data_IF_636128644178
#
_entry.id   IF_636128644178
#
_cell.length_a   1.000
_cell.length_b   1.000
_cell.length_c   1.000
_cell.angle_alpha   90.00
_cell.angle_beta   90.00
_cell.angle_gamma   90.00
#
_symmetry.space_group_name_H-M   'P 1'
#
loop_
_entity.id
_entity.type
_entity.pdbx_description
1 polymer ?
#
# COMPACT_ATOMS: atom_id res chain seq x y z
N UNK A 1 16.73 -2.00 24.01
CA UNK A 1 16.10 -1.02 25.21
C UNK A 1 15.89 0.18 25.13
N UNK A 2 14.59 0.93 25.39
CA UNK A 2 14.37 2.17 25.30
C UNK A 2 15.89 3.05 26.14
N UNK A 3 15.95 4.15 25.47
CA UNK A 3 17.14 5.33 25.97
C UNK A 3 16.22 6.16 26.41
N UNK A 4 14.90 6.19 26.22
CA UNK A 4 14.07 7.78 27.03
C UNK A 4 12.19 7.19 27.29
N UNK A 5 11.89 7.24 28.54
CA UNK A 5 10.79 6.91 28.70
C UNK A 5 9.85 7.41 27.34
N UNK A 6 8.79 6.09 26.88
CA UNK A 6 7.83 6.47 26.39
C UNK A 6 6.41 6.82 27.24
N UNK A 7 5.85 7.92 26.23
CA UNK A 7 4.81 8.00 27.35
C UNK A 7 3.93 8.00 26.38
N UNK A 8 2.16 7.23 27.27
CA UNK A 8 1.03 6.61 26.34
C UNK A 8 -0.02 7.78 26.69
N UNK A 9 -0.98 7.79 25.97
CA UNK A 9 -1.95 8.69 26.12
C UNK A 9 -3.24 8.19 25.92
N UNK A 10 -3.96 8.19 26.48
CA UNK A 10 -5.48 7.45 26.55
C UNK A 10 -6.41 8.06 26.31
N UNK A 11 -7.16 7.94 25.15
CA UNK A 11 -8.40 9.13 24.29
C UNK A 11 -9.68 8.22 24.26
N UNK A 12 -10.71 8.98 24.39
CA UNK A 12 -12.05 8.26 24.04
C UNK A 12 -12.26 8.83 22.41
N UNK A 13 -12.97 7.74 22.08
CA UNK A 13 -13.32 7.74 20.37
C UNK A 13 -13.38 8.86 19.56
N UNK A 14 -14.05 9.98 20.38
CA UNK A 14 -14.02 11.06 19.79
C UNK A 14 -13.19 12.26 20.07
N UNK A 15 -12.33 12.14 20.81
CA UNK A 15 -11.06 12.95 20.78
C UNK A 15 -9.73 12.32 20.16
N UNK A 16 -10.17 10.94 20.38
CA UNK A 16 -9.01 10.46 19.42
C UNK A 16 -9.03 10.45 17.86
N UNK A 17 -10.75 10.21 17.30
CA UNK A 17 -11.08 10.43 16.10
C UNK A 17 -10.56 12.26 15.67
N UNK A 18 -10.91 12.73 16.61
CA UNK A 18 -10.17 14.39 16.14
C UNK A 18 -9.01 14.80 16.13
N UNK A 19 -7.81 14.01 16.56
CA UNK A 19 -6.89 13.77 16.29
C UNK A 19 -6.25 13.03 15.19
N UNK A 20 -6.78 12.06 14.27
CA UNK A 20 -6.36 11.25 13.51
C UNK A 20 -7.19 11.60 12.07
N UNK A 21 -8.13 12.18 12.30
CA UNK A 21 -9.03 12.91 11.07
C UNK A 21 -8.31 14.36 10.84
N UNK A 22 -8.45 14.83 9.64
CA UNK A 22 -8.16 16.49 9.71
C UNK A 22 -9.43 16.72 8.86
N UNK A 23 -10.49 16.99 10.27
CA UNK A 23 -11.88 17.77 9.71
C UNK A 23 -12.09 18.41 8.41
N UNK A 24 -13.04 17.82 7.29
CA UNK A 24 -12.93 18.67 6.46
C UNK A 24 -13.99 20.08 6.44
N UNK A 25 -14.06 19.89 7.75
CA UNK A 25 -14.99 21.50 8.37
C UNK A 25 -13.63 22.19 8.34
N UNK A 26 -12.94 23.77 7.58
CA UNK A 26 -12.46 24.11 7.97
C UNK A 26 -11.16 24.04 6.86
N UNK A 27 -10.85 23.34 5.85
CA UNK A 27 -10.06 23.56 4.73
C UNK A 27 -10.01 24.91 3.85
N UNK A 28 -9.25 25.05 3.92
CA UNK A 28 -8.24 26.47 3.32
C UNK A 28 -8.67 26.53 1.88
N UNK A 29 -8.75 27.35 0.87
CA UNK A 29 -8.62 26.94 -0.76
C UNK A 29 -8.11 26.43 -1.09
N UNK A 30 -6.79 26.46 -0.58
CA UNK A 30 -5.79 25.81 -1.23
C UNK A 30 -5.52 24.54 -0.77
N UNK A 31 -6.34 24.15 0.45
CA UNK A 31 -6.35 22.52 0.61
C UNK A 31 -7.86 21.60 0.00
N UNK A 32 -8.79 22.56 -0.42
CA UNK A 32 -9.70 21.94 -1.52
C UNK A 32 -9.47 22.25 -2.61
N UNK A 33 -8.67 23.40 -3.16
CA UNK A 33 -8.08 23.01 -4.49
C UNK A 33 -6.93 21.57 -4.43
N UNK A 34 -6.53 21.59 -3.46
CA UNK A 34 -5.61 19.99 -3.73
C UNK A 34 -6.49 18.86 -3.87
N UNK A 35 -7.56 18.70 -3.21
CA UNK A 35 -8.37 17.56 -3.11
C UNK A 35 -9.09 17.45 -4.19
N UNK A 36 -9.31 18.18 -4.54
CA UNK A 36 -10.39 18.42 -6.28
C UNK A 36 -9.59 18.03 -7.74
N UNK A 37 -8.02 18.06 -7.37
CA UNK A 37 -7.05 18.06 -7.88
C UNK A 37 -7.01 16.58 -8.13
N UNK A 38 -6.80 15.70 -6.46
CA UNK A 38 -6.61 14.17 -6.39
C UNK A 38 -7.45 13.58 -6.70
N UNK A 39 -8.96 14.24 -6.82
CA UNK A 39 -10.45 13.73 -7.58
C UNK A 39 -9.88 13.45 -9.02
N UNK A 40 -9.60 14.56 -9.73
CA UNK A 40 -9.66 14.57 -10.90
C UNK A 40 -8.62 13.65 -11.65
N UNK A 41 -7.49 13.85 -10.70
CA UNK A 41 -6.36 12.48 -10.87
C UNK A 41 -7.34 11.18 -11.04
N UNK A 42 -7.79 10.85 -9.69
CA UNK A 42 -8.20 9.59 -9.39
C UNK A 42 -9.41 9.12 -10.56
N UNK A 43 -10.29 10.27 -10.23
CA UNK A 43 -10.82 9.77 -11.65
C UNK A 43 -10.30 9.20 -13.23
N UNK A 44 -9.29 10.26 -13.51
CA UNK A 44 -8.79 9.79 -15.03
C UNK A 44 -8.38 8.70 -14.60
N UNK A 45 -7.74 8.08 -13.89
CA UNK A 45 -7.57 6.70 -13.89
C UNK A 45 -8.30 5.38 -13.59
N UNK A 46 -9.78 6.21 -12.90
CA UNK A 46 -10.74 5.01 -12.44
C UNK A 46 -10.67 4.67 -11.08
N UNK A 47 -9.58 5.30 -10.05
CA UNK A 47 -9.74 5.48 -9.04
C UNK A 47 -10.83 5.57 -8.02
N UNK A 48 -11.25 6.95 -8.17
CA UNK A 48 -12.57 7.05 -8.00
C UNK A 48 -13.78 7.51 -9.41
N UNK A 49 -14.63 7.35 -8.84
CA UNK A 49 -16.03 7.38 -9.65
C UNK A 49 -17.38 8.35 -9.43
N UNK A 50 -17.69 9.22 -10.11
CA UNK A 50 -18.53 10.23 -10.01
C UNK A 50 -17.90 11.29 -8.92
N UNK A 51 -19.17 11.83 -7.89
CA UNK A 51 -19.00 12.81 -7.03
C UNK A 51 -18.07 12.06 -5.56
N UNK A 52 -17.08 11.41 -5.58
CA UNK A 52 -16.41 10.91 -4.87
C UNK A 52 -15.57 12.13 -3.78
N UNK A 53 -16.08 12.18 -2.70
CA UNK A 53 -15.34 12.91 -1.60
C UNK A 53 -14.52 12.52 -0.78
N UNK A 54 -12.88 12.32 -1.17
CA UNK A 54 -11.79 11.92 -0.67
C UNK A 54 -11.65 12.33 0.66
N UNK A 55 -12.18 13.15 1.06
CA UNK A 55 -11.67 13.80 2.01
C UNK A 55 -12.86 12.66 3.39
N UNK A 56 -14.46 12.86 2.95
CA UNK A 56 -15.06 11.88 3.81
C UNK A 56 -14.96 10.21 3.73
N UNK A 57 -14.14 10.12 2.67
CA UNK A 57 -13.92 8.57 2.44
C UNK A 57 -12.64 8.21 3.01
N UNK A 58 -11.71 9.23 3.56
CA UNK A 58 -10.90 9.00 3.99
C UNK A 58 -10.82 9.21 5.55
N UNK A 59 -11.54 10.21 5.95
CA UNK A 59 -12.40 10.23 7.37
C UNK A 59 -12.88 8.48 8.15
N UNK A 60 -13.62 8.43 6.86
CA UNK A 60 -14.19 7.50 6.95
C UNK A 60 -13.04 5.42 7.30
N UNK A 61 -12.64 5.54 6.31
CA UNK A 61 -10.93 4.64 6.23
C UNK A 61 -10.10 4.29 7.60
N UNK A 62 -10.14 5.83 7.97
CA UNK A 62 -9.01 6.20 9.35
C UNK A 62 -9.59 5.79 9.88
N UNK A 63 -11.00 6.30 10.70
CA UNK A 63 -11.78 6.41 11.53
C UNK A 63 -11.99 4.87 12.04
N UNK A 64 -12.34 4.13 11.49
CA UNK A 64 -12.52 2.57 11.60
C UNK A 64 -11.52 1.61 12.33
N UNK A 65 -10.22 1.79 11.60
CA UNK A 65 -9.27 0.84 11.94
C UNK A 65 -8.32 1.25 12.63
N UNK A 66 -8.12 2.38 12.80
CA UNK A 66 -7.19 2.71 14.15
C UNK A 66 -6.88 2.57 15.31
N UNK A 67 -6.64 1.72 16.01
CA UNK A 67 -6.96 1.65 17.61
C UNK A 67 -5.81 2.45 18.28
N UNK A 68 -4.30 2.95 17.97
CA UNK A 68 -3.49 3.40 18.42
C UNK A 68 -2.55 4.03 17.58
N UNK A 69 -1.37 4.92 17.90
CA UNK A 69 -0.42 5.49 16.89
C UNK A 69 0.29 5.86 17.84
N UNK A 70 1.80 6.05 16.98
CA UNK A 70 2.80 6.46 17.61
C UNK A 70 3.37 7.99 16.68
N UNK A 71 3.17 8.97 18.06
CA UNK A 71 3.14 10.25 17.15
C UNK A 71 4.70 10.61 17.12
N UNK A 72 4.99 10.67 15.91
CA UNK A 72 6.64 11.01 16.02
C UNK A 72 7.05 12.11 16.44
N UNK A 73 6.10 13.37 16.11
CA UNK A 73 6.47 14.96 16.34
C UNK A 73 6.38 15.20 18.26
N UNK A 74 5.82 14.50 18.79
CA UNK A 74 5.82 14.12 20.04
C UNK A 74 6.26 13.33 20.72
N UNK A 75 6.15 12.19 20.16
CA UNK A 75 7.12 11.15 21.28
C UNK A 75 5.95 10.45 22.17
N UNK A 76 4.65 10.45 21.36
CA UNK A 76 4.05 9.67 22.36
C UNK A 76 3.15 8.84 21.78
N UNK A 77 2.86 7.65 22.26
CA UNK A 77 1.54 6.46 21.97
C UNK A 77 0.28 7.26 22.48
N UNK A 78 -0.45 7.63 21.58
CA UNK A 78 -1.78 7.53 22.09
C UNK A 78 -2.86 6.34 21.59
N UNK A 79 -3.64 6.04 22.36
CA UNK A 79 -4.31 4.63 22.08
C UNK A 79 -6.04 5.26 22.58
N UNK A 80 -6.38 4.74 21.57
CA UNK A 80 -8.15 4.16 21.42
C UNK A 80 -9.09 3.76 22.87
N UNK A 81 -8.86 4.31 24.08
CA UNK A 81 -9.72 3.49 24.64
C UNK A 81 -10.18 4.22 26.06
N UNK A 82 -11.44 4.35 26.73
CA UNK A 82 -11.90 4.99 27.82
C UNK A 82 -11.18 4.35 28.89
N UNK A 83 -9.94 3.14 28.86
CA UNK A 83 -9.50 2.56 30.35
C UNK A 83 -8.25 2.45 30.13
N UNK A 84 -7.57 3.32 31.29
CA UNK A 84 -6.44 3.94 31.54
C UNK A 84 -5.25 2.58 32.17
N UNK A 85 -5.91 1.29 32.59
CA UNK A 85 -5.26 0.84 33.90
C UNK A 85 -4.47 -0.69 32.47
N UNK A 86 -3.63 -0.50 32.65
CA UNK A 86 -3.00 -1.67 31.20
C UNK A 86 -2.97 -2.64 31.78
N UNK A 87 -3.50 -3.38 33.23
CA UNK A 87 -3.92 -4.52 33.89
C UNK A 87 -4.92 -5.40 33.03
N UNK A 88 -6.14 -4.48 32.76
CA UNK A 88 -7.19 -4.83 32.15
C UNK A 88 -7.22 -4.64 30.82
N UNK A 89 -6.31 -4.11 29.91
CA UNK A 89 -6.41 -3.84 28.50
C UNK A 89 -6.74 -5.09 27.75
N UNK A 90 -7.61 -5.17 26.96
CA UNK A 90 -7.75 -6.55 26.27
C UNK A 90 -6.52 -7.15 25.10
N UNK A 91 -6.65 -7.99 24.61
CA UNK A 91 -5.09 -9.01 24.06
C UNK A 91 -4.96 -7.85 22.83
N UNK A 92 -6.23 -7.09 22.05
CA UNK A 92 -5.85 -6.79 20.95
C UNK A 92 -5.28 -5.29 20.98
N UNK A 93 -5.70 -4.84 22.02
CA UNK A 93 -5.30 -3.42 22.17
C UNK A 93 -3.88 -3.68 22.95
N UNK A 94 -3.40 -4.78 23.58
CA UNK A 94 -1.78 -4.78 23.91
C UNK A 94 -1.13 -4.58 22.84
N UNK A 95 -1.44 -6.06 22.02
CA UNK A 95 -0.58 -5.94 20.58
C UNK A 95 -0.68 -5.05 19.91
N UNK A 96 -1.74 -3.95 19.43
CA UNK A 96 -1.35 -3.04 19.23
C UNK A 96 -0.40 -2.04 19.73
N UNK A 97 -0.39 -1.61 21.02
CA UNK A 97 0.50 -1.43 21.96
C UNK A 97 1.82 -1.68 21.48
N UNK A 98 2.03 -2.91 21.77
CA UNK A 98 3.78 -3.16 21.12
C UNK A 98 3.88 -2.91 19.90
N UNK A 99 2.88 -2.60 19.08
CA UNK A 99 3.18 -2.30 17.26
C UNK A 99 4.01 -0.79 17.97
N UNK A 100 3.06 0.14 18.70
CA UNK A 100 3.34 1.16 18.73
C UNK A 100 4.70 1.12 20.04
N UNK A 101 5.03 0.95 20.79
CA UNK A 101 6.12 0.34 20.99
C UNK A 101 7.10 0.22 20.47
N UNK A 102 6.99 -0.55 19.60
CA UNK A 102 8.41 -0.48 18.35
C UNK A 102 8.23 0.40 17.58
N UNK A 103 7.69 1.40 17.36
CA UNK A 103 7.86 2.64 16.48
C UNK A 103 8.60 4.02 17.54
N UNK A 104 8.09 3.45 18.51
CA UNK A 104 9.11 4.64 19.77
C UNK A 104 10.42 3.81 19.86
N UNK A 105 10.48 2.81 19.70
CA UNK A 105 11.66 2.14 19.32
C UNK A 105 13.07 2.66 18.53
N UNK A 106 12.08 2.40 17.38
CA UNK A 106 12.67 2.79 15.87
C UNK A 106 12.80 4.18 16.07
N UNK A 107 12.74 4.87 16.24
CA UNK A 107 12.87 6.50 16.65
C UNK A 107 13.43 6.91 17.08
N UNK A 108 13.58 6.25 18.57
CA UNK A 108 15.13 6.21 19.49
C UNK A 108 16.20 5.99 18.61
N UNK A 109 15.96 4.72 18.13
CA UNK A 109 17.41 3.86 17.62
C UNK A 109 17.97 4.33 16.33
N UNK A 110 17.47 5.09 15.43
CA UNK A 110 17.27 5.50 14.30
C UNK A 110 17.26 7.11 14.09
N UNK A 111 16.48 7.83 14.97
CA UNK A 111 15.95 8.91 14.06
C UNK A 111 15.11 8.85 13.08
N UNK A 112 14.03 8.34 13.27
CA UNK A 112 13.35 8.36 11.88
C UNK A 112 12.96 9.29 11.11
N UNK A 113 12.19 10.51 11.81
CA UNK A 113 12.24 11.77 11.25
C UNK A 113 13.25 12.62 10.29
N UNK A 114 15.22 12.03 11.13
CA UNK A 114 15.75 12.26 10.19
C UNK A 114 16.10 11.99 8.64
N UNK A 115 15.57 10.19 8.87
CA UNK A 115 15.79 9.26 7.83
C UNK A 115 14.44 9.70 6.60
N UNK A 116 13.55 10.28 7.31
CA UNK A 116 12.37 10.39 6.14
C UNK A 116 12.91 12.02 5.48
N UNK A 117 13.87 12.11 6.01
CA UNK A 117 13.66 13.96 5.56
C UNK A 117 15.23 13.58 4.25
N UNK A 118 15.44 12.41 3.95
CA UNK A 118 16.83 12.26 3.43
C UNK A 118 15.33 10.97 2.07
N UNK A 119 14.83 11.11 2.54
CA UNK A 119 13.14 10.39 1.18
C UNK A 119 12.86 11.74 0.02
N UNK A 120 13.41 11.80 -0.97
CA UNK A 120 13.31 12.74 -1.68
C UNK A 120 11.49 12.04 -2.49
N UNK A 121 11.53 11.97 -2.90
CA UNK A 121 10.10 11.33 -3.61
C UNK A 121 8.95 10.34 -2.79
N UNK A 122 7.72 10.91 -3.36
CA UNK A 122 6.32 10.26 -2.52
C UNK A 122 6.73 8.82 -3.08
N UNK A 123 7.30 8.30 -3.85
CA UNK A 123 7.01 6.94 -3.99
C UNK A 123 8.14 6.07 -3.13
N UNK A 124 9.45 6.93 -2.89
CA UNK A 124 10.03 6.53 -1.98
C UNK A 124 9.75 6.55 -0.65
N UNK A 125 8.99 7.49 -0.11
CA UNK A 125 8.14 8.15 1.03
C UNK A 125 7.74 6.36 1.14
N UNK A 126 6.43 6.06 0.32
CA UNK A 126 5.82 4.91 0.34
C UNK A 126 6.42 3.66 0.54
N UNK A 127 7.60 3.11 0.16
CA UNK A 127 8.43 2.24 -0.10
C UNK A 127 9.03 2.42 1.45
N UNK A 128 9.72 3.17 2.05
CA UNK A 128 9.67 3.72 3.43
C UNK A 128 9.29 3.24 5.00
N UNK A 129 7.78 3.77 4.33
CA UNK A 129 6.90 3.74 5.29
C UNK A 129 6.90 2.10 5.44
N UNK A 130 6.62 1.49 3.94
CA UNK A 130 6.43 0.08 4.11
C UNK A 130 7.37 -0.67 5.07
N UNK A 131 8.68 -0.13 5.12
CA UNK A 131 9.71 -0.65 6.16
C UNK A 131 9.61 -0.30 7.81
N UNK A 132 8.72 0.85 7.52
CA UNK A 132 8.61 0.97 9.45
C UNK A 132 7.76 -0.05 9.58
N UNK A 133 6.78 -0.11 8.77
CA UNK A 133 5.71 -0.61 9.13
C UNK A 133 5.69 -1.72 9.48
N UNK A 134 6.53 -2.58 8.13
CA UNK A 134 6.45 -4.16 8.23
C UNK A 134 7.31 -4.76 9.31
N UNK A 135 8.58 -3.67 9.88
CA UNK A 135 9.28 -3.87 10.90
C UNK A 135 8.49 -4.41 12.26
N UNK A 136 7.48 -2.98 12.38
CA UNK A 136 6.60 -3.40 13.67
C UNK A 136 5.81 -4.35 13.58
N UNK A 137 5.14 -4.49 12.36
CA UNK A 137 4.27 -5.75 12.16
C UNK A 137 5.17 -6.93 12.55
N UNK A 138 6.38 -7.32 12.21
CA UNK A 138 7.26 -8.52 12.28
C UNK A 138 7.35 -8.90 13.82
N UNK A 139 7.54 -7.92 14.36
CA UNK A 139 7.58 -8.01 15.99
C UNK A 139 6.49 -8.22 16.51
N UNK A 140 5.00 -6.94 16.08
CA UNK A 140 4.25 -7.35 16.40
C UNK A 140 3.22 -8.85 16.31
N UNK A 141 3.77 -9.74 15.18
CA UNK A 141 3.34 -11.03 15.02
C UNK A 141 3.64 -11.81 15.68
N UNK A 142 5.36 -11.51 16.43
CA UNK A 142 5.99 -12.21 16.89
C UNK A 142 5.52 -12.41 18.50
N UNK A 143 4.98 -11.55 19.13
CA UNK A 143 4.68 -10.96 20.04
C UNK A 143 3.34 -11.66 20.38
N UNK A 144 1.99 -11.72 19.66
CA UNK A 144 1.27 -11.93 18.84
C UNK A 144 1.66 -14.06 19.62
N UNK A 145 2.03 -14.11 18.40
CA UNK A 145 2.72 -16.15 18.24
C UNK A 145 3.68 -16.21 19.76
N UNK A 146 3.83 -15.59 20.23
CA UNK A 146 3.91 -15.97 21.91
C UNK A 146 3.40 -15.75 23.44
N UNK A 147 1.91 -15.56 22.94
CA UNK A 147 0.94 -15.47 24.15
C UNK A 147 0.51 -17.15 23.88
N UNK A 148 -0.65 -17.17 24.95
CA UNK A 148 -1.05 -18.55 25.27
C UNK A 148 -1.94 -18.34 23.80
N UNK A 149 -2.82 -19.78 23.67
CA UNK A 149 -3.63 -19.71 22.81
C UNK A 149 -5.30 -19.13 22.95
N UNK A 150 -5.42 -18.88 24.18
CA UNK A 150 -7.13 -18.44 24.98
C UNK A 150 -6.52 -17.00 24.26
N UNK A 151 -5.43 -16.11 24.69
CA UNK A 151 -5.14 -14.68 24.23
C UNK A 151 -5.43 -14.74 22.88
N UNK A 152 -4.55 -15.68 22.16
CA UNK A 152 -4.73 -16.00 20.51
C UNK A 152 -6.24 -15.98 20.06
N UNK A 153 -6.86 -16.72 20.51
CA UNK A 153 -8.02 -16.65 20.02
C UNK A 153 -9.10 -15.54 20.52
N UNK A 154 -8.74 -15.43 21.51
CA UNK A 154 -9.25 -13.56 21.55
C UNK A 154 -8.80 -12.53 20.79
N UNK A 155 -7.43 -12.83 20.18
CA UNK A 155 -7.15 -11.07 19.61
C UNK A 155 -7.80 -12.04 18.20
N UNK A 156 -7.69 -13.34 17.39
CA UNK A 156 -8.48 -13.45 16.12
C UNK A 156 -9.88 -13.21 15.97
N UNK A 157 -10.67 -13.45 16.96
CA UNK A 157 -12.15 -13.04 17.21
C UNK A 157 -12.11 -12.10 17.37
N UNK A 158 -11.21 -10.70 17.84
CA UNK A 158 -11.55 -9.46 17.54
C UNK A 158 -11.54 -9.25 16.48
N UNK A 159 -9.83 -9.68 15.86
CA UNK A 159 -9.56 -9.18 14.36
C UNK A 159 -10.91 -9.09 13.19
N UNK A 160 -11.57 -10.30 13.37
CA UNK A 160 -13.02 -10.92 12.41
C UNK A 160 -14.07 -10.09 12.89
N UNK A 161 -13.80 -9.90 13.67
CA UNK A 161 -14.93 -8.63 14.18
C UNK A 161 -14.81 -7.23 13.40
N UNK A 162 -13.48 -6.87 13.57
CA UNK A 162 -13.22 -5.24 13.33
C UNK A 162 -13.08 -5.30 11.88
N UNK A 163 -12.95 -6.77 11.37
CA UNK A 163 -12.53 -6.63 9.59
C UNK A 163 -13.80 -6.91 8.78
N UNK A 164 -15.31 -7.04 9.62
CA UNK A 164 -16.52 -7.33 9.29
C UNK A 164 -17.07 -5.89 9.20
N UNK A 165 -16.71 -4.97 10.40
CA UNK A 165 -17.06 -3.51 10.74
C UNK A 165 -16.64 -2.60 10.10
N UNK A 166 -15.20 -2.80 9.09
CA UNK A 166 -14.15 -2.11 8.57
C UNK A 166 -15.19 -2.13 6.96
N UNK A 167 -15.54 -3.48 6.37
CA UNK A 167 -16.17 -4.03 5.23
C UNK A 167 -17.44 -3.55 4.95
N UNK A 168 -18.18 -3.46 6.31
CA UNK A 168 -19.51 -2.45 6.29
C UNK A 168 -19.73 -1.52 5.69
N UNK A 169 -18.67 -0.74 6.77
CA UNK A 169 -18.09 0.73 7.12
C UNK A 169 -17.73 1.81 5.82
N UNK A 170 -16.89 0.88 4.79
CA UNK A 170 -16.08 1.32 3.58
C UNK A 170 -16.29 0.34 2.63
N UNK A 171 -17.99 0.35 2.64
CA UNK A 171 -18.02 -0.78 0.98
C UNK A 171 -19.00 0.15 0.08
N UNK A 172 -19.01 1.23 0.67
CA UNK A 172 -19.14 2.20 -0.22
C UNK A 172 -17.95 2.95 -0.91
N UNK A 173 -16.96 3.17 -0.12
CA UNK A 173 -15.28 4.26 -0.27
C UNK A 173 -14.65 3.15 -1.73
N UNK A 174 -14.20 4.02 -2.10
CA UNK A 174 -13.32 3.31 -2.98
C UNK A 174 -11.81 2.65 -2.91
N UNK A 175 -11.70 1.43 -3.32
CA UNK A 175 -11.16 0.64 -2.76
C UNK A 175 -9.57 1.13 -3.33
N UNK A 176 -8.82 1.84 -3.60
CA UNK A 176 -7.45 2.21 -3.82
C UNK A 176 -7.11 3.29 -2.58
N UNK A 177 -8.08 3.65 -1.80
CA UNK A 177 -7.79 4.37 -0.27
C UNK A 177 -7.60 3.06 0.50
N UNK A 178 -8.40 1.81 0.96
CA UNK A 178 -8.18 1.66 1.76
C UNK A 178 -6.33 0.50 1.25
N UNK A 179 -6.39 -0.22 0.31
CA UNK A 179 -5.32 -0.42 -0.34
C UNK A 179 -4.16 0.65 -0.40
N UNK A 180 -4.39 2.14 -0.11
CA UNK A 180 -2.81 2.93 -0.07
C UNK A 180 -2.81 3.11 1.05
N UNK A 181 -3.73 2.69 2.20
CA UNK A 181 -3.71 2.70 3.45
C UNK A 181 -2.80 1.50 4.04
N UNK A 182 -3.12 0.62 3.66
CA UNK A 182 -2.97 -0.95 4.09
C UNK A 182 -1.85 -1.49 3.69
N UNK A 183 -1.08 -0.92 2.11
CA UNK A 183 -0.06 -1.32 1.45
C UNK A 183 1.13 -1.64 2.34
N UNK A 184 1.49 -0.56 3.16
CA UNK A 184 2.50 -0.51 3.79
C UNK A 184 2.62 -1.70 5.09
N UNK A 185 1.59 -2.63 5.72
CA UNK A 185 1.16 -3.32 6.57
C UNK A 185 1.55 -5.38 5.96
N UNK A 186 0.73 -4.82 4.69
CA UNK A 186 1.11 -6.20 4.14
C UNK A 186 2.26 -6.27 3.22
N UNK A 187 2.57 -5.21 2.62
CA UNK A 187 4.04 -5.54 1.87
C UNK A 187 5.43 -5.21 2.99
N UNK A 188 5.75 -4.76 4.29
CA UNK A 188 6.64 -4.78 4.35
C UNK A 188 7.56 -5.66 5.16
N UNK A 189 6.04 -6.64 5.13
CA UNK A 189 6.80 -7.57 5.93
C UNK A 189 7.82 -8.75 5.56
N UNK A 190 7.05 -8.95 4.05
CA UNK A 190 8.07 -9.71 3.42
C UNK A 190 9.04 -9.64 2.95
N UNK A 191 9.61 -8.17 2.83
CA UNK A 191 11.22 -7.35 2.80
C UNK A 191 11.91 -7.65 4.05
N UNK A 192 10.99 -7.48 5.17
CA UNK A 192 12.03 -7.66 6.59
C UNK A 192 12.15 -9.05 6.91
N UNK A 193 11.25 -10.09 6.27
CA UNK A 193 11.15 -10.95 6.70
C UNK A 193 12.50 -11.70 5.92
N UNK A 194 12.31 -11.73 4.79
CA UNK A 194 13.51 -11.58 3.87
C UNK A 194 14.96 -11.44 3.72
N UNK A 195 14.93 -9.64 4.67
CA UNK A 195 16.49 -9.46 4.97
C UNK A 195 16.99 -10.06 6.79
N UNK A 196 15.89 -10.59 6.90
CA UNK A 196 16.02 -11.23 8.15
C UNK A 196 16.74 -12.51 8.16
N UNK A 197 16.75 -13.02 6.94
CA UNK A 197 17.41 -14.34 6.27
C UNK A 197 18.80 -14.12 5.67
N UNK A 198 19.15 -12.85 5.43
CA UNK A 198 20.49 -12.12 5.21
C UNK A 198 21.98 -12.03 6.17
N UNK A 199 22.52 -12.62 5.95
CA UNK A 199 23.61 -12.34 7.21
C UNK A 199 23.65 -10.54 7.75
N UNK A 200 23.41 -9.83 6.62
CA UNK A 200 23.86 -8.37 7.34
C UNK A 200 22.16 -8.08 8.19
N UNK A 201 21.24 -8.72 7.63
CA UNK A 201 20.17 -8.86 9.07
C UNK A 201 19.12 -7.38 8.48
N UNK A 202 17.82 -7.13 9.80
CA UNK A 202 17.40 -6.25 9.35
C UNK A 202 17.85 -5.01 9.47
N UNK A 203 19.08 -4.38 9.75
CA UNK A 203 19.38 -3.14 10.50
C UNK A 203 20.10 -2.56 8.63
N UNK A 204 20.50 -3.74 7.94
CA UNK A 204 20.99 -3.04 6.37
C UNK A 204 19.50 -1.86 5.35
N UNK A 205 18.42 -2.44 5.88
CA UNK A 205 17.17 -1.87 5.34
C UNK A 205 17.39 -0.67 6.11
N UNK A 206 17.58 0.34 6.72
CA UNK A 206 17.93 1.35 7.62
C UNK A 206 19.03 2.25 6.90
N UNK A 207 19.87 1.26 6.82
CA UNK A 207 21.25 1.52 6.32
C UNK A 207 20.87 2.71 4.74
N UNK A 208 20.12 1.36 4.12
CA UNK A 208 20.22 1.51 2.95
C UNK A 208 18.76 1.59 2.28
N UNK A 209 17.68 1.91 2.92
CA UNK A 209 16.06 2.40 2.83
C UNK A 209 15.83 1.76 1.04
N UNK A 210 14.38 1.13 1.10
CA UNK A 210 13.85 1.04 -0.37
C UNK A 210 13.59 2.40 -0.68
N UNK A 211 14.08 2.54 -1.88
CA UNK A 211 13.55 3.98 -3.06
C UNK A 211 12.55 3.71 -3.69
N UNK A 212 11.51 2.65 -3.55
CA UNK A 212 10.38 2.37 -4.48
C UNK A 212 9.54 1.34 -3.69
N UNK A 213 7.94 1.12 -4.21
CA UNK A 213 7.18 0.16 -3.99
C UNK A 213 7.61 -0.94 -4.71
N UNK A 214 7.94 -1.11 -6.08
CA UNK A 214 8.68 -2.06 -6.29
C UNK A 214 9.42 -3.31 -5.66
N UNK A 215 10.39 -2.21 -5.00
CA UNK A 215 11.37 -3.37 -4.03
C UNK A 215 10.51 -3.92 -2.70
N UNK A 216 9.47 -3.12 -2.33
CA UNK A 216 8.72 -3.95 -1.66
C UNK A 216 7.45 -4.77 -2.16
N UNK A 217 6.92 -4.66 -3.34
CA UNK A 217 6.23 -5.76 -4.19
C UNK A 217 7.17 -6.90 -4.57
N UNK A 218 8.16 -6.76 -4.97
CA UNK A 218 9.24 -7.67 -4.78
C UNK A 218 10.65 -7.27 -4.22
N UNK A 219 10.82 -8.02 -2.49
CA UNK A 219 11.74 -7.78 -2.42
C UNK A 219 13.33 -8.44 -3.38
N UNK A 220 13.50 -9.24 -3.95
CA UNK A 220 14.73 -9.69 -5.26
C UNK A 220 14.57 -8.51 -5.58
N UNK A 221 14.25 -7.69 -5.93
CA UNK A 221 14.81 -6.34 -6.22
C UNK A 221 15.09 -5.49 -5.71
N UNK A 222 14.89 -5.31 -4.50
CA UNK A 222 16.08 -4.49 -3.40
C UNK A 222 17.35 -5.71 -3.19
N UNK A 223 17.26 -6.55 -3.05
CA UNK A 223 18.50 -7.38 -2.70
C UNK A 223 19.52 -7.57 -4.19
N UNK A 224 18.66 -7.18 -5.44
CA UNK A 224 19.20 -7.03 -6.94
C UNK A 224 19.99 -5.15 -6.80
N UNK A 225 19.54 -4.70 -5.82
CA UNK A 225 20.20 -3.08 -6.01
C UNK A 225 19.20 -3.03 -7.08
N UNK A 226 18.21 -3.19 -7.52
CA UNK A 226 17.26 -2.45 -8.54
C UNK A 226 16.45 -1.37 -7.86
N UNK A 227 17.24 -0.35 -9.03
CA UNK A 227 16.85 1.30 -9.01
C UNK A 227 15.95 1.90 -9.95
N UNK A 228 15.27 2.69 -9.23
CA UNK A 228 13.96 3.33 -10.68
C UNK A 228 14.68 4.10 -11.66
N UNK A 229 14.64 3.91 -12.77
CA UNK A 229 15.46 4.32 -13.84
C UNK A 229 15.07 6.29 -14.12
N UNK A 230 15.84 6.50 -14.76
CA UNK A 230 15.13 8.07 -14.94
C UNK A 230 14.02 8.08 -16.04
N UNK A 231 12.82 7.97 -15.43
CA UNK A 231 12.11 8.45 -16.88
C UNK A 231 11.32 10.07 -16.83
N UNK A 232 11.85 10.34 -18.04
CA UNK A 232 11.38 12.15 -18.44
C UNK A 232 9.87 12.32 -17.94
N UNK A 233 10.02 13.82 -17.66
CA UNK A 233 8.58 14.16 -17.24
C UNK A 233 8.12 14.62 -18.63
N UNK A 234 6.78 14.51 -18.93
CA UNK A 234 6.30 14.44 -19.66
C UNK A 234 6.14 16.09 -20.47
N UNK A 235 6.25 16.75 -21.53
CA UNK A 235 5.76 17.90 -22.38
C UNK A 235 4.60 18.08 -22.36
N UNK A 236 3.43 18.89 -21.41
CA UNK A 236 2.30 19.30 -22.08
C UNK A 236 1.83 20.18 -22.77
N UNK A 237 0.79 20.81 -23.74
CA UNK A 237 0.31 22.12 -23.69
C UNK A 237 -0.84 22.51 -23.06
N UNK A 238 -0.52 23.06 -22.00
CA UNK A 238 -1.43 23.81 -21.00
C UNK A 238 -0.60 24.04 -19.76
N UNK A 239 -2.09 24.60 -18.66
CA UNK A 239 -1.12 25.39 -17.29
C UNK A 239 -0.91 23.44 -16.48
N UNK A 240 0.17 23.75 -16.11
CA UNK A 240 0.67 22.58 -15.16
C UNK A 240 -0.08 22.90 -13.76
N UNK A 241 -1.20 21.61 -13.61
CA UNK A 241 -1.30 21.78 -11.63
C UNK A 241 -0.36 21.57 -10.91
N UNK A 242 0.06 20.05 -11.68
CA UNK A 242 1.13 19.24 -10.05
C UNK A 242 1.89 18.02 -11.40
N UNK A 243 3.21 17.80 -10.67
CA UNK A 243 3.39 16.67 -11.61
C UNK A 243 3.87 15.62 -10.45
N UNK A 244 4.24 14.17 -10.78
CA UNK A 244 4.44 13.39 -9.97
C UNK A 244 5.12 12.12 -10.17
N UNK A 245 4.79 11.10 -9.19
CA UNK A 245 4.65 9.33 -9.69
C UNK A 245 3.73 8.98 -9.35
N UNK A 246 3.28 7.72 -9.90
CA UNK A 246 2.39 7.07 -9.94
C UNK A 246 2.55 5.90 -8.46
N UNK A 247 3.71 5.06 -9.62
CA UNK A 247 4.38 3.84 -8.46
C UNK A 247 4.02 2.69 -8.95
N UNK A 248 4.38 1.99 -8.62
CA UNK A 248 3.88 -0.07 -8.75
C UNK A 248 2.67 -0.36 -8.06
N UNK A 249 2.37 0.29 -7.25
CA UNK A 249 1.17 -0.54 -6.19
C UNK A 249 -0.20 0.73 -6.96
N UNK A 250 -0.12 1.80 -7.18
CA UNK A 250 -1.44 2.78 -8.12
C UNK A 250 -1.37 2.29 -9.08
N UNK A 251 -0.11 1.76 -10.00
CA UNK A 251 -0.26 0.90 -11.74
C UNK A 251 -0.88 -0.35 -11.30
N UNK A 252 -0.58 -1.60 -10.32
CA UNK A 252 -1.40 -2.41 -10.29
C UNK A 252 -2.88 -2.33 -10.28
N UNK A 253 -3.38 -1.45 -9.29
CA UNK A 253 -4.49 -1.22 -9.13
C UNK A 253 -5.48 -0.70 -10.29
N UNK A 254 -4.52 0.48 -10.92
CA UNK A 254 -4.81 1.46 -12.44
C UNK A 254 -5.42 -0.35 -13.36
N UNK A 255 -4.57 -1.13 -13.69
CA UNK A 255 -4.77 -2.52 -14.53
C UNK A 255 -5.35 -3.15 -14.02
N UNK A 256 -5.57 -3.44 -12.54
CA UNK A 256 -6.58 -5.02 -12.38
C UNK A 256 -7.95 -4.28 -12.67
N UNK A 257 -8.29 -2.98 -12.81
CA UNK A 257 -9.45 -2.54 -12.99
C UNK A 257 -10.12 -3.12 -14.36
N UNK A 258 -9.34 -3.71 -15.27
CA UNK A 258 -9.50 -3.72 -16.97
C UNK A 258 -8.83 -5.00 -17.14
N UNK A 259 -8.00 -5.85 -16.52
CA UNK A 259 -7.12 -7.16 -16.98
C UNK A 259 -7.38 -8.28 -15.46
N UNK A 260 -6.98 -9.46 -15.80
CA UNK A 260 -6.90 -10.27 -14.90
C UNK A 260 -5.84 -9.80 -13.65
N UNK A 261 -5.99 -10.13 -12.17
CA UNK A 261 -5.22 -9.21 -11.19
C UNK A 261 -3.84 -10.13 -11.69
N UNK A 262 -3.50 -11.39 -12.25
CA UNK A 262 -2.11 -11.67 -11.96
C UNK A 262 -1.21 -11.11 -13.39
N UNK A 263 -2.22 -10.84 -14.52
CA UNK A 263 -1.59 -10.15 -15.63
C UNK A 263 -1.01 -8.43 -15.24
N UNK A 264 -2.07 -8.07 -14.14
CA UNK A 264 -2.09 -6.47 -13.62
C UNK A 264 -0.71 -7.04 -12.80
N UNK A 265 -0.77 -7.49 -11.74
CA UNK A 265 0.66 -7.78 -10.85
C UNK A 265 1.85 -8.18 -11.27
N UNK A 266 1.74 -9.34 -12.58
CA UNK A 266 3.35 -9.36 -13.60
C UNK A 266 3.49 -8.29 -14.33
N UNK A 267 2.71 -7.30 -14.93
CA UNK A 267 2.87 -5.77 -15.67
C UNK A 267 3.55 -5.02 -14.45
N UNK A 268 2.71 -4.75 -13.33
CA UNK A 268 3.40 -3.71 -12.20
C UNK A 268 4.51 -4.22 -11.42
N UNK A 269 5.12 -5.57 -11.63
CA UNK A 269 6.23 -6.08 -11.42
C UNK A 269 7.70 -5.67 -11.90
N UNK A 270 7.14 -5.12 -13.05
CA UNK A 270 8.08 -4.86 -14.63
C UNK A 270 7.95 -3.00 -14.12
N UNK A 271 8.00 -2.43 -13.49
CA UNK A 271 7.80 -0.98 -13.33
C UNK A 271 9.24 -0.93 -13.12
N UNK A 272 10.06 0.26 -13.80
CA UNK A 272 10.79 0.42 -14.13
C UNK A 272 11.13 2.19 -13.86
N UNK A 273 10.49 2.88 -13.91
CA UNK A 273 9.90 4.39 -13.14
C UNK A 273 8.76 5.04 -14.04
N UNK A 274 8.21 5.87 -13.28
CA UNK A 274 7.17 6.58 -14.39
C UNK A 274 7.80 8.21 -13.48
N UNK A 275 6.59 9.11 -14.48
CA UNK A 275 6.44 10.53 -14.03
C UNK A 275 5.28 11.05 -14.89
N UNK A 276 4.47 11.47 -14.03
CA UNK A 276 3.35 11.95 -14.75
C UNK A 276 3.27 13.60 -14.73
N UNK A 277 2.33 14.07 -15.58
CA UNK A 277 2.04 15.49 -15.51
C UNK A 277 0.56 15.78 -15.05
N UNK A 278 -0.27 16.51 -15.00
CA UNK A 278 -1.46 16.90 -13.94
C UNK A 278 -1.39 18.44 -14.65
N UNK A 279 -2.51 18.42 -15.63
CA UNK A 279 -2.32 20.15 -16.23
C UNK A 279 -3.86 20.10 -16.81
N UNK A 280 -4.51 21.62 -17.22
CA UNK A 280 -5.47 21.92 -18.06
C UNK A 280 -4.62 22.54 -19.30
N UNK A 281 -5.21 21.61 -20.27
CA UNK A 281 -5.35 21.59 -21.92
C UNK A 281 -5.38 23.36 -22.35
N UNK A 282 -4.75 23.98 -22.83
CA UNK A 282 -4.73 24.99 -23.49
C UNK A 282 -6.08 25.14 -24.35
N UNK A 283 -7.16 26.22 -23.54
CA UNK A 283 -8.17 26.58 -24.23
C UNK A 283 -9.30 25.24 -23.83
N UNK A 284 -9.39 24.82 -22.72
CA UNK A 284 -10.03 23.94 -22.48
C UNK A 284 -9.86 23.74 -20.94
N UNK A 285 -11.20 23.49 -19.70
CA UNK A 285 -11.35 23.44 -18.56
C UNK A 285 -11.43 21.97 -17.94
N UNK A 286 -11.17 21.12 -18.73
CA UNK A 286 -11.07 19.60 -18.29
C UNK A 286 -9.35 19.44 -17.47
N UNK A 287 -9.13 18.72 -16.59
CA UNK A 287 -8.12 18.49 -16.36
C UNK A 287 -7.54 17.21 -16.98
N UNK A 288 -6.43 17.11 -17.44
CA UNK A 288 -5.73 15.80 -18.00
C UNK A 288 -4.62 15.04 -17.74
N UNK A 289 -4.32 14.29 -17.28
CA UNK A 289 -2.92 13.16 -17.08
C UNK A 289 -2.16 13.08 -18.36
N UNK A 290 -1.23 13.67 -18.34
CA UNK A 290 0.03 13.05 -19.35
C UNK A 290 1.35 12.08 -18.15
N UNK A 291 1.14 10.66 -18.67
CA UNK A 291 1.91 10.02 -18.05
C UNK A 291 3.07 9.28 -18.66
N UNK A 292 4.36 9.04 -18.37
CA UNK A 292 5.26 8.85 -19.02
C UNK A 292 5.84 7.47 -18.23
N UNK A 293 5.62 6.34 -18.83
CA UNK A 293 6.21 5.17 -17.76
C UNK A 293 7.38 4.20 -19.01
N UNK A 294 8.15 4.02 -17.72
CA UNK A 294 9.56 2.94 -18.48
C UNK A 294 9.44 1.34 -17.59
N UNK A 295 9.78 0.31 -18.12
CA UNK A 295 10.04 -1.00 -17.27
C UNK A 295 11.50 -1.09 -17.80
N UNK A 296 11.79 -2.28 -16.67
CA UNK A 296 12.91 -2.76 -16.41
C UNK A 296 13.06 -3.08 -17.69
N UNK A 297 12.83 -3.86 -18.29
CA UNK A 297 13.08 -4.71 -19.83
C UNK A 297 12.21 -4.83 -20.81
N UNK A 298 12.21 -4.88 -21.82
CA UNK A 298 11.29 -4.63 -23.53
C UNK A 298 10.31 -6.04 -23.10
N UNK A 299 10.41 -7.08 -22.15
CA UNK A 299 9.46 -8.41 -22.07
C UNK A 299 8.35 -7.47 -21.28
N UNK A 300 8.55 -6.72 -20.16
CA UNK A 300 7.67 -6.07 -18.91
C UNK A 300 6.74 -4.85 -19.74
N UNK A 301 7.84 -3.85 -20.86
CA UNK A 301 7.07 -3.02 -20.96
C UNK A 301 6.61 -3.22 -22.31
N UNK A 302 6.05 -4.80 -22.94
CA UNK A 302 5.57 -5.23 -24.06
C UNK A 302 3.85 -5.58 -22.84
N UNK A 303 4.29 -6.09 -21.90
CA UNK A 303 3.02 -6.92 -21.01
C UNK A 303 2.81 -5.36 -20.36
N UNK A 304 3.20 -4.49 -19.98
CA UNK A 304 2.26 -3.17 -19.68
C UNK A 304 1.92 -2.33 -20.65
N UNK A 305 2.10 -2.18 -21.98
CA UNK A 305 1.30 -1.46 -22.91
C UNK A 305 0.13 -2.59 -23.47
N UNK A 306 0.14 -3.71 -23.27
CA UNK A 306 -0.90 -4.73 -23.72
C UNK A 306 -1.81 -4.50 -22.56
N UNK A 307 -1.69 -4.48 -21.12
CA UNK A 307 -2.49 -4.30 -19.78
C UNK A 307 -3.14 -2.75 -19.79
N UNK A 308 -2.01 -1.75 -20.28
CA UNK A 308 -2.27 -0.14 -20.56
C UNK A 308 -3.74 0.27 -21.45
N UNK A 309 -3.01 -0.71 -23.07
CA UNK A 309 -4.08 -0.57 -24.08
C UNK A 309 -5.86 -0.95 -23.57
N UNK A 310 -5.69 -2.46 -22.89
CA UNK A 310 -6.80 -2.71 -22.22
C UNK A 310 -7.74 -1.72 -21.17
N UNK A 311 -6.88 -1.52 -20.39
CA UNK A 311 -7.47 -0.32 -19.45
C UNK A 311 -8.07 0.89 -20.21
N UNK A 312 -7.17 1.62 -20.92
CA UNK A 312 -7.98 2.75 -21.83
C UNK A 312 -8.61 2.41 -22.77
N UNK A 313 -9.07 1.41 -23.12
CA UNK A 313 -9.92 0.88 -24.00
C UNK A 313 -11.72 0.78 -23.07
N UNK A 314 -11.76 0.53 -21.71
CA UNK A 314 -12.62 0.04 -21.20
C UNK A 314 -12.72 1.61 -20.31
N UNK A 315 -11.86 2.79 -20.64
CA UNK A 315 -12.09 4.08 -20.08
C UNK A 315 -13.26 4.53 -20.68
N UNK A 316 -14.14 5.52 -20.02
CA UNK A 316 -15.53 6.30 -20.50
C UNK A 316 -14.74 7.08 -21.83
N UNK A 317 -15.52 7.40 -22.58
CA UNK A 317 -15.41 8.23 -23.69
C UNK A 317 -14.80 9.45 -23.60
N UNK A 318 -15.30 10.56 -22.65
CA UNK A 318 -15.04 11.65 -21.67
C UNK A 318 -13.46 11.78 -21.03
N UNK A 319 -12.99 10.35 -21.00
CA UNK A 319 -11.59 10.37 -20.38
C UNK A 319 -10.96 10.64 -21.64
N UNK A 320 -11.13 10.33 -22.56
CA UNK A 320 -10.11 10.52 -24.00
C UNK A 320 -8.62 9.83 -23.90
N UNK A 321 -8.98 8.25 -23.40
CA UNK A 321 -7.66 8.00 -23.09
C UNK A 321 -7.20 7.73 -24.09
N UNK A 322 -5.50 7.40 -24.17
CA UNK A 322 -4.78 6.33 -25.20
C UNK A 322 -3.83 6.21 -24.62
N UNK A 323 -2.84 5.44 -25.58
CA UNK A 323 -1.57 4.89 -25.11
C UNK A 323 -0.92 4.49 -26.27
N UNK A 324 0.50 5.84 -26.12
CA UNK A 324 1.56 5.55 -27.20
C UNK A 324 2.58 5.07 -26.59
N UNK A 325 3.42 4.19 -27.63
CA UNK A 325 4.83 3.89 -26.95
C UNK A 325 5.89 4.36 -28.29
N UNK A 326 7.14 4.50 -27.67
CA UNK A 326 8.50 4.60 -27.83
C UNK A 326 9.33 3.46 -27.86
N UNK A 327 10.32 3.34 -28.07
CA UNK A 327 11.66 2.12 -27.69
C UNK A 327 11.50 1.47 -26.45
N UNK A 328 11.37 2.42 -25.70
CA UNK A 328 11.53 2.30 -24.10
C UNK A 328 10.19 3.10 -22.99
N UNK A 329 9.47 4.28 -23.61
CA UNK A 329 8.61 4.94 -22.88
C UNK A 329 7.10 4.51 -23.12
N UNK A 330 6.36 4.14 -22.47
CA UNK A 330 5.06 4.28 -22.97
C UNK A 330 4.65 5.41 -21.91
N UNK A 331 3.74 6.28 -23.00
CA UNK A 331 3.01 7.25 -22.97
C UNK A 331 1.68 7.23 -23.15
N UNK A 332 0.79 7.91 -21.64
CA UNK A 332 -0.13 7.59 -21.45
C UNK A 332 -1.29 9.56 -21.95
N UNK A 333 -2.09 9.33 -22.06
CA UNK A 333 -2.93 10.73 -22.38
C UNK A 333 -4.61 9.93 -21.64
N UNK A 334 -4.70 10.60 -20.36
CA UNK A 334 -5.95 10.57 -20.05
C UNK A 334 -6.60 11.82 -19.36
N UNK A 335 -8.24 12.03 -19.41
CA UNK A 335 -8.58 13.33 -18.73
C UNK A 335 -9.62 12.55 -17.60
N UNK A 336 -9.77 13.49 -17.20
CA UNK A 336 -11.27 13.56 -15.61
C UNK A 336 -12.14 13.33 -16.72
N UNK A 337 -12.98 12.28 -16.66
CA UNK A 337 -14.37 11.89 -17.18
C UNK A 337 -15.51 13.45 -16.74
N UNK A 338 -15.18 13.08 -15.41
CA UNK A 338 -16.01 14.37 -15.23
C UNK A 338 -16.83 13.90 -13.26
N UNK A 339 -16.95 14.44 -12.73
CA UNK A 339 -17.73 13.86 -11.41
C UNK A 339 -19.27 13.87 -11.44
N UNK A 340 -19.23 13.31 -12.64
CA UNK A 340 -21.09 12.89 -12.88
C UNK A 340 -20.91 11.37 -13.55
N UNK A 341 -19.68 10.98 -14.04
CA UNK A 341 -19.62 10.33 -14.91
C UNK A 341 -19.34 8.71 -13.88
N UNK A 342 -20.04 7.68 -13.91
CA UNK A 342 -19.27 6.79 -13.49
C UNK A 342 -18.29 5.68 -13.69
N UNK A 343 -17.78 5.30 -13.39
CA UNK A 343 -16.69 4.10 -13.99
C UNK A 343 -16.63 3.16 -13.22
N UNK A 344 -15.95 1.79 -13.73
CA UNK A 344 -15.39 1.02 -13.26
C UNK A 344 -14.28 0.99 -12.68
N UNK A 345 -14.35 0.64 -11.42
CA UNK A 345 -13.09 0.60 -10.00
C UNK A 345 -12.38 -0.50 -10.24
N UNK A 346 -11.39 -0.98 -9.77
CA UNK A 346 -10.67 -2.11 -9.45
C UNK A 346 -11.83 -2.69 -8.34
N UNK A 347 -11.88 -4.16 -8.64
CA UNK A 347 -12.77 -5.28 -8.20
C UNK A 347 -12.28 -5.34 -6.92
N UNK A 348 -12.64 -6.29 -6.02
CA UNK A 348 -13.18 -7.05 -4.89
C UNK A 348 -11.76 -7.90 -4.94
N UNK A 349 -11.98 -8.54 -5.98
CA UNK A 349 -11.33 -10.05 -6.55
C UNK A 349 -9.79 -9.64 -6.59
N UNK A 350 -9.55 -8.14 -7.55
CA UNK A 350 -8.19 -7.60 -7.66
C UNK A 350 -7.57 -7.45 -6.17
N UNK A 351 -8.28 -6.70 -5.00
CA UNK A 351 -7.77 -6.40 -4.05
C UNK A 351 -7.65 -7.27 -3.29
N UNK A 352 -8.05 -8.82 -3.39
CA UNK A 352 -7.92 -9.91 -2.52
C UNK A 352 -6.36 -10.45 -2.58
N UNK A 353 -6.35 -10.19 -4.16
CA UNK A 353 -5.21 -11.29 -4.60
C UNK A 353 -4.11 -10.14 -4.11
N UNK A 354 -4.35 -8.86 -4.35
CA UNK A 354 -3.03 -8.00 -3.78
C UNK A 354 -2.61 -8.47 -2.31
N UNK A 355 -3.70 -8.03 -1.67
CA UNK A 355 -3.74 -8.79 -0.06
C UNK A 355 -3.34 -10.19 0.43
N UNK A 356 -3.86 -11.11 -0.16
CA UNK A 356 -3.21 -12.60 -0.53
C UNK A 356 -2.20 -13.12 -0.84
N UNK A 357 -1.83 -12.58 -1.69
CA UNK A 357 -0.25 -12.66 -2.44
C UNK A 357 0.83 -12.16 -1.47
N UNK A 358 0.62 -10.94 -1.06
CA UNK A 358 1.61 -10.25 0.01
C UNK A 358 1.91 -10.78 1.17
N UNK A 359 0.66 -11.17 1.75
CA UNK A 359 0.90 -11.83 3.10
C UNK A 359 1.19 -13.55 3.19
N UNK A 360 0.80 -13.94 1.63
CA UNK A 360 1.43 -15.42 1.52
C UNK A 360 2.72 -15.48 1.32
N UNK A 361 3.52 -14.19 0.86
CA UNK A 361 5.42 -14.10 0.28
C UNK A 361 5.86 -14.42 1.75
N UNK A 362 4.97 -12.60 2.92
CA UNK A 362 5.78 -13.00 4.35
C UNK A 362 5.40 -14.17 5.17
N UNK A 363 4.26 -15.00 4.99
CA UNK A 363 4.16 -16.21 5.48
C UNK A 363 4.85 -17.32 5.31
N UNK A 364 5.39 -17.36 3.98
CA UNK A 364 6.15 -18.50 3.28
C UNK A 364 7.91 -18.27 3.94
N UNK A 365 7.86 -16.83 3.61
CA UNK A 365 9.43 -16.40 4.15
C UNK A 365 9.90 -16.76 5.76
N UNK A 366 8.83 -17.04 6.84
CA UNK A 366 9.17 -17.66 7.76
C UNK A 366 9.35 -18.85 8.00
N UNK A 367 9.68 -19.55 7.17
CA UNK A 367 9.23 -21.37 6.65
C UNK A 367 10.42 -22.15 5.45
N UNK A 368 10.40 -20.88 4.53
CA UNK A 368 11.46 -21.42 3.57
C UNK A 368 12.84 -21.06 3.75
N UNK A 369 13.68 -22.07 3.36
CA UNK A 369 14.98 -21.18 3.61
C UNK A 369 15.98 -20.22 3.17
N UNK A 370 15.32 -19.28 2.17
CA UNK A 370 15.38 -18.31 1.26
C UNK A 370 14.53 -17.66 0.26
N UNK A 371 14.55 -16.07 -0.08
CA UNK A 371 13.38 -15.96 -0.68
C UNK A 371 13.27 -16.22 -2.19
N UNK A 372 14.24 -16.95 -2.77
CA UNK A 372 13.89 -17.31 -3.74
C UNK A 372 13.29 -18.47 -3.82
N UNK A 373 13.12 -19.37 -2.96
CA UNK A 373 12.15 -20.64 -2.44
C UNK A 373 10.75 -19.91 -2.02
N UNK A 374 10.71 -18.98 -1.48
CA UNK A 374 9.67 -18.54 -0.87
C UNK A 374 8.44 -18.23 -2.22
N UNK A 375 9.28 -17.17 -2.91
CA UNK A 375 8.92 -16.72 -4.00
C UNK A 375 8.25 -17.79 -5.23
N UNK A 376 9.24 -18.58 -5.86
CA UNK A 376 8.71 -19.85 -5.98
C UNK A 376 7.79 -20.51 -5.74
N UNK A 377 7.09 -20.42 -4.20
CA UNK A 377 6.13 -21.13 -3.53
C UNK A 377 4.91 -20.43 -3.53
N UNK A 378 5.19 -18.93 -3.87
CA UNK A 378 4.19 -17.67 -3.97
C UNK A 378 3.83 -17.90 -5.16
N UNK A 379 3.97 -17.47 -6.21
CA UNK A 379 3.83 -17.94 -7.73
C UNK A 379 3.45 -19.50 -8.20
N UNK A 380 3.57 -20.38 -7.52
CA UNK A 380 3.09 -21.71 -7.85
C UNK A 380 1.45 -21.77 -6.87
N UNK A 381 1.75 -21.35 -5.95
CA UNK A 381 0.34 -21.84 -4.82
C UNK A 381 -1.06 -20.60 -5.51
N UNK A 382 -0.15 -19.54 -5.89
CA UNK A 382 -1.24 -18.08 -6.41
C UNK A 382 -2.11 -18.46 -7.75
N UNK A 383 -1.38 -19.66 -8.39
CA UNK A 383 -1.67 -20.20 -9.91
C UNK A 383 -2.47 -21.29 -9.68
N UNK A 384 -2.27 -22.38 -8.76
CA UNK A 384 -2.66 -23.77 -8.72
C UNK A 384 -4.31 -23.38 -7.50
N UNK A 385 -3.88 -22.49 -6.52
CA UNK A 385 -5.37 -22.48 -5.19
C UNK A 385 -5.62 -21.02 -5.57
N UNK A 386 -7.14 -21.35 -5.14
CA UNK A 386 -8.61 -20.21 -4.97
C UNK A 386 -7.53 -19.47 -3.52
N UNK A 387 -7.89 -18.03 -3.62
CA UNK A 387 -7.34 -16.74 -3.08
C UNK A 387 -8.56 -17.52 -1.44
N UNK A 388 -9.54 -17.72 -1.44
CA UNK A 388 -10.31 -18.15 -0.35
C UNK A 388 -9.29 -19.25 0.32
N UNK A 389 -8.91 -20.44 -0.48
CA UNK A 389 -8.62 -21.54 0.55
C UNK A 389 -6.91 -21.20 0.41
N UNK A 390 -6.37 -20.19 0.11
CA UNK A 390 -5.03 -19.48 0.86
C UNK A 390 -5.00 -18.86 2.01
N UNK A 391 -6.27 -17.89 2.02
CA UNK A 391 -6.64 -17.52 3.34
C UNK A 391 -6.79 -17.96 4.47
N UNK A 392 -7.70 -19.49 4.20
CA UNK A 392 -8.66 -19.98 5.51
C UNK A 392 -7.52 -21.32 4.68
N UNK A 393 -6.11 -21.95 5.10
CA UNK A 393 -6.24 -23.39 4.59
C UNK A 393 -6.59 -24.48 5.75
N UNK A 394 -6.99 -25.11 5.13
CA UNK A 394 -7.36 -27.09 5.29
C UNK A 394 -6.39 -27.73 5.96
N UNK A 395 -5.91 -28.52 6.47
CA UNK A 395 -4.96 -29.32 6.63
C UNK A 395 -4.38 -29.88 5.47
N UNK A 396 -5.23 -30.22 4.69
CA UNK A 396 -4.68 -30.71 3.27
C UNK A 396 -3.90 -29.71 2.53
N UNK A 397 -4.28 -28.34 2.58
CA UNK A 397 -3.88 -27.67 1.33
C UNK A 397 -2.48 -27.33 2.50
N UNK A 398 -2.03 -26.80 3.73
CA UNK A 398 -0.94 -26.88 4.52
C UNK A 398 -0.14 -27.46 4.32
N UNK A 399 -0.29 -29.34 3.79
CA UNK A 399 0.72 -30.30 3.53
C UNK A 399 1.30 -29.67 1.78
N UNK A 400 -0.11 -29.29 1.47
CA UNK A 400 0.12 -29.08 0.03
C UNK A 400 1.60 -27.80 -0.07
N UNK A 401 1.19 -26.99 0.53
CA UNK A 401 2.32 -26.23 0.81
C UNK A 401 3.68 -26.41 1.43
N UNK A 402 3.63 -27.14 2.15
CA UNK A 402 5.12 -27.52 2.58
C UNK A 402 5.02 -27.87 1.41
N UNK A 403 4.39 -29.09 0.44
CA UNK A 403 5.38 -29.73 -0.17
C UNK A 403 5.82 -28.84 -1.41
N UNK A 404 5.17 -27.72 -2.00
CA UNK A 404 5.64 -26.75 -2.77
C UNK A 404 6.83 -26.27 -2.51
N UNK A 405 6.74 -25.83 -0.94
CA UNK A 405 8.20 -25.24 -0.99
C UNK A 405 9.27 -26.22 -0.99
N UNK A 406 8.72 -27.48 -0.53
CA UNK A 406 10.23 -28.30 -0.54
C UNK A 406 10.25 -28.77 -2.66
N UNK A 407 9.77 -28.85 -3.19
CA UNK A 407 10.10 -28.51 -4.82
C UNK A 407 10.39 -27.49 -4.95
N UNK A 408 10.31 -26.40 -4.56
CA UNK A 408 10.89 -24.85 -5.03
C UNK A 408 12.09 -24.99 -4.83
#
# INVERSE_FOLDING_TARGET
TFEHPVYVRFLADADFNALIVDPSEGLSATEREAIENEEALGRSFGWYTGSTDIADEQETVYGVGVLALYNFANREIVVRSNDTDPAVLPVPLRVTIVHELFHALQDQRLDIRTLRRLVDTAEAERAFTALIEGHAVALETSYLYGLDDTEQDEYFDYVDGLNSDIDDKTADTAPVLSVNLEAPYVLGPALVAAAAQDDAGVDQLYDKPPVAQDQVLDPRAYFADDRPETTPEPEVNGEVIETGVIGAVRLYLTLASAVAPADAWEAALSWGNDSYVLYRPAGGDTVCVEWNLSADNAAGLAAMRTALTSWADARPAGAKASVTASDSILTINVCDPGPSVTQTLVSEDAVDYFYVRASLLSALLRQAPDLTTAWCATETLMRTETLDALQDPDDALRARIASVVDDC
#
